data_IF_726068488904
#
_entry.id   IF_726068488904
#
_cell.length_a   1.000
_cell.length_b   1.000
_cell.length_c   1.000
_cell.angle_alpha   90.00
_cell.angle_beta   90.00
_cell.angle_gamma   90.00
#
_symmetry.space_group_name_H-M   'P 1'
#
loop_
_entity.id
_entity.type
_entity.pdbx_description
1 polymer ?
#
# COMPACT_ATOMS: atom_id res chain seq x y z
N UNK A 1 14.34 -30.80 13.54
CA UNK A 1 14.67 -29.98 12.08
C UNK A 1 13.67 -28.61 12.37
N UNK A 2 14.25 -27.52 12.33
CA UNK A 2 13.78 -26.13 12.70
C UNK A 2 12.91 -25.82 11.04
N UNK A 3 12.06 -25.69 11.08
CA UNK A 3 11.13 -25.65 9.50
C UNK A 3 11.13 -23.98 9.48
N UNK A 4 11.67 -23.86 8.27
CA UNK A 4 12.02 -22.22 7.70
C UNK A 4 11.07 -20.98 7.26
N UNK A 5 9.96 -20.49 7.42
CA UNK A 5 8.86 -19.50 7.18
C UNK A 5 10.21 -18.75 6.78
N UNK A 6 11.20 -18.38 7.18
CA UNK A 6 11.97 -16.51 7.18
C UNK A 6 12.07 -16.36 5.21
N UNK A 7 12.12 -16.87 4.32
CA UNK A 7 12.54 -16.54 3.27
C UNK A 7 10.90 -16.29 2.78
N UNK A 8 9.83 -16.53 2.50
CA UNK A 8 8.27 -16.28 2.14
C UNK A 8 8.38 -14.98 3.16
N UNK A 9 8.24 -14.97 4.46
CA UNK A 9 8.17 -13.07 5.02
C UNK A 9 9.31 -12.32 4.32
N UNK A 10 10.57 -12.61 4.38
CA UNK A 10 11.44 -11.47 3.61
C UNK A 10 11.11 -10.92 2.03
N UNK A 11 10.23 -12.22 1.93
CA UNK A 11 10.02 -11.59 0.51
C UNK A 11 8.56 -10.80 0.40
N UNK A 12 7.95 -11.29 1.24
CA UNK A 12 6.87 -10.07 1.09
C UNK A 12 6.98 -9.00 1.71
N UNK A 13 7.93 -8.84 2.55
CA UNK A 13 8.62 -7.14 3.37
C UNK A 13 9.28 -6.50 2.23
N UNK A 14 10.03 -7.26 1.76
CA UNK A 14 11.25 -6.58 0.79
C UNK A 14 9.85 -6.06 -0.55
N UNK A 15 8.98 -7.04 -0.97
CA UNK A 15 8.04 -6.36 -2.00
C UNK A 15 7.23 -5.27 -1.57
N UNK A 16 6.84 -5.33 -0.13
CA UNK A 16 5.78 -4.56 0.31
C UNK A 16 6.59 -3.11 0.25
N UNK A 17 7.87 -3.21 1.01
CA UNK A 17 8.93 -1.96 1.15
C UNK A 17 8.63 -1.01 -0.07
N UNK A 18 8.88 -1.70 -1.49
CA UNK A 18 9.47 -1.35 -2.80
C UNK A 18 8.28 -0.73 -3.34
N UNK A 19 7.03 -1.12 -3.08
CA UNK A 19 5.36 -0.55 -3.57
C UNK A 19 5.51 0.74 -2.59
N UNK A 20 5.77 0.61 -1.63
CA UNK A 20 5.48 2.13 -0.75
C UNK A 20 6.40 3.11 -1.14
N UNK A 21 7.54 2.88 -1.35
CA UNK A 21 8.72 3.59 -2.02
C UNK A 21 8.25 4.12 -3.27
N UNK A 22 7.76 3.20 -4.27
CA UNK A 22 7.14 3.91 -5.22
C UNK A 22 5.95 4.39 -5.74
N UNK A 23 5.03 4.02 -4.41
CA UNK A 23 3.84 4.94 -4.14
C UNK A 23 4.34 6.58 -3.60
N UNK A 24 5.45 6.37 -2.68
CA UNK A 24 6.00 7.78 -2.16
C UNK A 24 6.70 8.90 -3.39
N UNK A 25 7.43 8.04 -4.38
CA UNK A 25 8.04 8.41 -5.79
C UNK A 25 7.04 9.11 -6.26
N UNK A 26 5.72 8.48 -6.59
CA UNK A 26 5.12 9.09 -7.55
C UNK A 26 4.54 9.73 -7.40
N UNK A 27 3.89 10.21 -5.99
CA UNK A 27 3.09 10.93 -5.61
C UNK A 27 4.32 12.75 -4.79
N UNK A 28 5.58 11.95 -4.45
CA UNK A 28 6.24 12.80 -4.63
C UNK A 28 6.90 14.06 -5.92
N UNK A 29 7.02 12.97 -6.67
CA UNK A 29 7.59 13.48 -7.79
C UNK A 29 6.95 14.12 -8.76
N UNK A 30 5.36 13.18 -8.92
CA UNK A 30 4.17 13.52 -9.96
C UNK A 30 3.46 14.41 -10.11
N UNK A 31 3.13 14.57 -8.87
CA UNK A 31 2.04 15.54 -8.28
C UNK A 31 0.77 14.84 -8.18
N UNK A 32 1.01 13.78 -7.85
CA UNK A 32 -0.32 12.88 -7.95
C UNK A 32 -0.67 12.51 -6.26
N UNK A 33 -2.07 12.13 -5.72
CA UNK A 33 -2.00 12.00 -5.00
C UNK A 33 -2.38 10.46 -5.21
N UNK A 34 -1.79 9.59 -4.13
CA UNK A 34 -1.83 8.18 -3.90
C UNK A 34 -2.21 7.69 -2.22
N UNK A 35 -3.08 6.75 -2.56
CA UNK A 35 -3.78 5.92 -1.38
C UNK A 35 -3.54 4.61 -2.20
N UNK A 36 -2.71 3.81 -1.14
CA UNK A 36 -2.61 2.39 -1.77
C UNK A 36 -3.30 1.33 0.27
N UNK A 37 -3.91 0.34 -0.73
CA UNK A 37 -4.12 -0.54 0.61
C UNK A 37 -3.77 -2.29 0.36
N UNK A 38 -2.89 -2.71 1.12
CA UNK A 38 -2.69 -3.65 1.16
C UNK A 38 -3.08 -4.93 2.14
N UNK A 39 -3.94 -5.78 2.00
CA UNK A 39 -4.97 -6.58 2.87
C UNK A 39 -3.45 -7.75 2.40
N UNK A 40 -2.60 -8.57 4.04
CA UNK A 40 -2.10 -9.38 3.83
C UNK A 40 -3.14 -10.38 4.28
N UNK A 41 -3.56 -11.25 2.90
CA UNK A 41 -4.58 -12.27 3.23
C UNK A 41 -4.22 -13.49 4.54
N UNK A 42 -3.04 -13.66 4.54
CA UNK A 42 -2.84 -14.92 5.75
C UNK A 42 -2.88 -14.45 6.92
N UNK A 43 -2.81 -13.04 7.61
CA UNK A 43 -3.55 -12.05 8.55
C UNK A 43 -4.58 -11.83 9.01
N UNK A 44 -5.25 -11.33 7.46
CA UNK A 44 -6.06 -10.51 7.69
C UNK A 44 -5.53 -8.83 7.65
N UNK A 45 -4.17 -8.98 8.17
CA UNK A 45 -3.66 -7.16 8.54
C UNK A 45 -3.95 -6.51 7.29
N UNK A 46 -4.26 -4.87 7.55
CA UNK A 46 -4.38 -3.90 6.68
C UNK A 46 -3.01 -2.99 6.94
N UNK A 47 -2.48 -2.88 5.82
CA UNK A 47 -1.75 -1.36 5.38
C UNK A 47 -2.18 -0.64 4.60
N UNK A 48 -2.02 0.65 5.06
CA UNK A 48 -2.12 2.05 4.50
C UNK A 48 -1.25 2.64 4.19
N UNK A 49 -1.36 3.16 3.31
CA UNK A 49 -0.67 4.51 3.24
C UNK A 49 -1.24 5.46 1.89
N UNK A 50 -0.94 6.74 3.02
CA UNK A 50 -1.91 8.14 1.96
C UNK A 50 -0.60 9.10 1.83
N UNK A 51 -0.57 9.80 0.30
CA UNK A 51 0.35 11.05 0.02
C UNK A 51 -0.64 11.79 0.97
N UNK A 52 -1.56 11.97 0.89
CA UNK A 52 -2.06 12.96 1.34
C UNK A 52 -3.31 13.09 2.71
N UNK A 53 -3.29 14.35 3.58
CA UNK A 53 -4.04 14.77 4.59
C UNK A 53 -5.34 14.93 4.73
N UNK A 54 -5.65 14.61 3.36
CA UNK A 54 -6.92 15.34 3.27
C UNK A 54 -8.18 14.56 3.63
N UNK A 55 -9.09 15.22 4.48
CA UNK A 55 -10.44 14.26 5.21
C UNK A 55 -11.88 13.60 4.26
N UNK A 56 -11.31 14.04 2.46
CA UNK A 56 -12.05 12.93 1.88
C UNK A 56 -11.19 12.70 0.21
N UNK A 57 -9.97 12.43 1.26
CA UNK A 57 -9.25 11.16 0.75
C UNK A 57 -8.77 9.51 1.11
N UNK A 58 -8.42 8.65 0.85
CA UNK A 58 -9.12 8.60 -0.84
C UNK A 58 -10.89 8.83 -0.81
N UNK A 59 -11.15 8.90 -2.08
CA UNK A 59 -12.52 8.83 -2.92
C UNK A 59 -13.03 7.38 -2.16
N UNK A 60 -14.43 7.33 -2.37
CA UNK A 60 -15.03 5.89 -2.51
C UNK A 60 -15.36 5.72 -3.95
N UNK A 61 -14.97 4.02 -4.25
CA UNK A 61 -14.97 3.64 -5.54
C UNK A 61 -16.90 4.00 -6.04
N UNK A 62 -17.59 4.69 -5.47
CA UNK A 62 -18.61 5.07 -6.04
C UNK A 62 -18.38 6.71 -6.96
N UNK A 63 -17.72 6.92 -5.87
CA UNK A 63 -17.44 8.67 -6.10
C UNK A 63 -16.23 9.00 -7.46
N UNK A 64 -15.31 7.94 -7.54
CA UNK A 64 -14.05 7.65 -8.82
C UNK A 64 -15.19 7.32 -9.80
N UNK A 65 -16.10 6.66 -10.02
CA UNK A 65 -16.65 6.10 -11.46
C UNK A 65 -17.26 7.34 -11.46
N UNK A 66 -17.87 8.51 -10.56
CA UNK A 66 -18.47 9.69 -10.90
C UNK A 66 -18.08 10.74 -11.78
N UNK A 67 -16.70 10.87 -11.83
CA UNK A 67 -15.57 11.93 -13.06
C UNK A 67 -15.12 10.88 -13.98
#
# INVERSE_FOLDING_TARGET
>A
MINKPKRRSERLNRRKMTLLNKAYEISKFCEVDVALILRIRKTGQYITYNSTDLQSWPPSNEEIVSY
#
